data_IF_282480007601
#
_entry.id   IF_282480007601
#
_cell.length_a   1.000
_cell.length_b   1.000
_cell.length_c   1.000
_cell.angle_alpha   90.00
_cell.angle_beta   90.00
_cell.angle_gamma   90.00
#
_symmetry.space_group_name_H-M   'P 1'
#
loop_
_entity.id
_entity.type
_entity.pdbx_description
1 polymer ?
#
# COMPACT_ATOMS: atom_id res chain seq x y z
N UNK A 1 -11.85 19.04 -19.97
CA UNK A 1 -12.25 20.04 -19.66
C UNK A 1 -11.59 20.91 -18.57
N UNK A 2 -11.04 22.19 -18.83
CA UNK A 2 -9.99 22.99 -18.24
C UNK A 2 -10.45 23.15 -16.46
N UNK A 3 -9.28 23.03 -15.67
CA UNK A 3 -9.25 23.17 -14.29
C UNK A 3 -10.31 24.35 -13.72
N UNK A 4 -10.02 25.70 -14.90
CA UNK A 4 -11.10 27.55 -14.48
C UNK A 4 -12.32 26.84 -14.01
N UNK A 5 -13.20 25.52 -15.10
CA UNK A 5 -14.53 25.70 -14.61
C UNK A 5 -14.36 24.84 -13.30
N UNK A 6 -13.71 23.97 -12.86
CA UNK A 6 -14.17 23.89 -11.42
C UNK A 6 -13.93 24.42 -10.60
N UNK A 7 -12.62 25.79 -10.54
CA UNK A 7 -12.82 26.54 -9.67
C UNK A 7 -13.60 27.69 -9.54
N UNK A 8 -14.28 27.82 -10.91
CA UNK A 8 -15.07 28.72 -10.89
C UNK A 8 -16.82 27.99 -10.47
N UNK A 9 -17.00 26.71 -10.59
CA UNK A 9 -17.92 26.10 -9.70
C UNK A 9 -17.77 25.95 -8.55
N UNK A 10 -16.63 26.02 -7.43
CA UNK A 10 -16.54 26.05 -6.52
C UNK A 10 -16.69 27.10 -6.00
N UNK A 11 -16.16 28.51 -6.74
CA UNK A 11 -16.24 29.68 -6.15
C UNK A 11 -17.85 30.12 -6.26
N UNK A 12 -18.56 30.17 -6.91
CA UNK A 12 -19.98 29.74 -7.17
C UNK A 12 -20.89 29.04 -5.78
N UNK A 13 -20.33 28.33 -5.20
CA UNK A 13 -20.78 26.97 -4.49
C UNK A 13 -20.87 28.39 -2.72
N UNK A 14 -19.35 28.67 -3.12
CA UNK A 14 -18.58 29.20 -1.57
C UNK A 14 -19.22 30.85 -1.56
N UNK A 15 -19.74 31.38 -2.86
CA UNK A 15 -20.18 32.63 -2.81
C UNK A 15 -21.87 32.71 -2.10
N UNK A 16 -22.58 31.05 -1.70
CA UNK A 16 -23.85 31.20 -1.59
C UNK A 16 -24.42 31.52 -0.50
N UNK A 17 -25.11 32.35 -0.56
CA UNK A 17 -25.64 33.46 0.95
C UNK A 17 -27.03 32.69 1.84
N UNK A 18 -27.28 31.21 1.27
CA UNK A 18 -28.03 30.76 1.45
C UNK A 18 -27.70 29.37 1.28
N UNK A 19 -27.93 27.87 2.33
CA UNK A 19 -28.09 27.13 1.66
C UNK A 19 -28.87 26.26 0.57
N UNK A 20 -30.34 26.77 0.64
CA UNK A 20 -31.11 26.71 -0.64
C UNK A 20 -29.93 27.33 -1.72
N UNK A 21 -29.47 28.44 -1.81
CA UNK A 21 -28.52 29.16 -3.08
C UNK A 21 -27.76 27.80 -3.77
N UNK A 22 -27.31 27.58 -1.97
CA UNK A 22 -25.80 26.48 -2.48
C UNK A 22 -26.25 25.22 -2.96
N UNK A 23 -27.31 24.60 -2.54
CA UNK A 23 -28.05 23.62 -3.28
C UNK A 23 -28.18 23.51 -5.00
N UNK A 24 -28.98 24.70 -4.88
CA UNK A 24 -29.26 25.31 -6.56
C UNK A 24 -28.33 25.33 -7.11
N UNK A 25 -26.79 26.17 -6.90
CA UNK A 25 -25.55 26.31 -7.50
C UNK A 25 -25.32 24.77 -7.79
N UNK A 26 -24.98 24.09 -6.32
CA UNK A 26 -24.38 22.34 -6.67
C UNK A 26 -25.55 21.92 -7.96
N UNK A 27 -26.56 21.64 -7.74
CA UNK A 27 -27.33 21.11 -8.85
C UNK A 27 -27.34 21.47 -10.28
N UNK A 28 -26.99 22.83 -10.76
CA UNK A 28 -26.46 23.76 -11.86
C UNK A 28 -25.50 23.16 -12.31
N UNK A 29 -24.28 22.71 -11.33
CA UNK A 29 -22.41 22.24 -11.51
C UNK A 29 -22.58 21.57 -11.49
N UNK A 30 -22.86 20.56 -11.14
CA UNK A 30 -22.93 19.01 -10.94
C UNK A 30 -22.07 18.39 -12.37
N UNK A 31 -22.86 18.30 -13.08
CA UNK A 31 -22.48 18.76 -14.34
C UNK A 31 -21.20 18.58 -14.80
N UNK A 32 -20.17 19.46 -14.61
CA UNK A 32 -19.08 20.03 -14.43
C UNK A 32 -17.75 19.50 -13.78
N UNK A 33 -18.43 19.06 -12.50
CA UNK A 33 -17.99 18.27 -11.35
C UNK A 33 -17.38 16.92 -11.89
N UNK A 34 -18.92 15.89 -11.66
CA UNK A 34 -18.82 14.99 -12.75
C UNK A 34 -18.35 14.73 -14.17
N UNK A 35 -18.27 15.49 -14.95
CA UNK A 35 -17.70 15.31 -16.11
C UNK A 35 -16.14 15.87 -16.02
N UNK A 36 -15.90 16.94 -15.23
CA UNK A 36 -14.29 16.40 -14.89
C UNK A 36 -13.71 15.44 -14.55
N UNK A 37 -14.58 14.66 -13.19
CA UNK A 37 -14.15 13.41 -12.44
C UNK A 37 -14.19 12.45 -13.50
N UNK A 38 -15.42 12.35 -14.16
CA UNK A 38 -15.18 10.80 -14.90
C UNK A 38 -14.12 10.73 -16.32
N UNK A 39 -13.99 12.49 -16.86
CA UNK A 39 -12.40 12.66 -18.10
C UNK A 39 -11.52 12.05 -17.45
N UNK A 40 -11.24 12.35 -15.88
CA UNK A 40 -9.91 12.31 -15.17
C UNK A 40 -9.76 10.88 -14.75
N UNK A 41 -10.78 10.15 -14.31
CA UNK A 41 -11.28 8.60 -14.23
C UNK A 41 -11.11 8.03 -15.37
N UNK A 42 -11.42 8.28 -16.65
CA UNK A 42 -11.34 7.92 -17.74
C UNK A 42 -9.72 7.67 -17.90
N UNK A 43 -9.59 8.99 -18.01
CA UNK A 43 -8.19 8.77 -18.25
C UNK A 43 -7.07 7.83 -17.55
N UNK A 44 -7.22 7.61 -15.90
CA UNK A 44 -6.66 6.83 -15.30
C UNK A 44 -7.27 5.54 -15.33
N UNK A 45 -8.32 5.18 -15.75
CA UNK A 45 -8.29 3.49 -16.17
C UNK A 45 -7.64 3.25 -17.59
N UNK A 46 -7.90 4.36 -18.24
CA UNK A 46 -7.09 4.15 -19.74
C UNK A 46 -5.50 3.90 -19.65
N UNK A 47 -4.62 5.20 -18.93
CA UNK A 47 -3.32 4.45 -17.91
C UNK A 47 -3.33 3.01 -17.82
N UNK A 48 -4.25 2.53 -16.69
CA UNK A 48 -4.18 1.63 -15.97
C UNK A 48 -3.91 0.57 -16.87
N UNK A 49 -4.59 0.46 -18.04
CA UNK A 49 -5.18 -0.69 -18.84
C UNK A 49 -4.07 -1.04 -20.10
N UNK A 50 -3.19 0.22 -19.64
CA UNK A 50 -1.54 -0.32 -20.36
C UNK A 50 -1.07 -1.44 -20.46
N UNK A 51 -0.80 -2.73 -21.38
CA UNK A 51 0.02 -3.62 -20.64
C UNK A 51 0.96 -3.78 -20.02
N UNK A 52 2.05 -2.24 -20.43
CA UNK A 52 3.24 -2.21 -18.97
C UNK A 52 2.72 -1.78 -17.84
N UNK A 53 1.63 -1.24 -18.05
CA UNK A 53 1.43 -0.69 -16.63
C UNK A 53 0.83 -1.96 -15.38
N UNK A 54 -0.18 -2.48 -16.23
CA UNK A 54 -0.35 -3.74 -15.65
C UNK A 54 0.55 -5.00 -15.03
N UNK A 55 2.02 -5.22 -16.10
CA UNK A 55 2.83 -5.42 -15.60
C UNK A 55 3.92 -5.11 -14.27
N UNK A 56 4.15 -4.46 -14.14
CA UNK A 56 4.66 -3.37 -13.66
C UNK A 56 3.64 -3.68 -12.05
N UNK A 57 2.21 -3.30 -12.04
CA UNK A 57 1.52 -3.62 -10.74
C UNK A 57 1.57 -4.80 -10.46
N UNK A 58 1.64 -6.26 -12.02
CA UNK A 58 1.75 -7.51 -11.40
C UNK A 58 3.09 -7.94 -10.67
N UNK A 59 4.20 -7.35 -11.30
CA UNK A 59 5.28 -7.98 -10.63
C UNK A 59 5.38 -7.32 -9.27
N UNK A 60 4.94 -5.74 -8.93
CA UNK A 60 4.76 -5.25 -7.47
C UNK A 60 4.25 -6.17 -6.83
N UNK A 61 3.35 -6.31 -6.80
CA UNK A 61 2.16 -7.03 -5.49
C UNK A 61 2.34 -8.80 -6.02
N UNK A 62 3.03 -9.06 -6.56
CA UNK A 62 3.56 -10.20 -6.38
C UNK A 62 4.72 -10.52 -5.77
N UNK A 63 5.58 -9.83 -5.84
CA UNK A 63 6.67 -9.42 -5.53
C UNK A 63 6.43 -9.40 -3.41
N UNK A 64 5.78 -8.13 -3.47
CA UNK A 64 5.06 -7.97 -2.07
C UNK A 64 4.89 -8.91 -1.43
N UNK A 65 3.51 -9.99 -2.11
CA UNK A 65 3.11 -10.84 -1.50
C UNK A 65 3.96 -11.72 -1.41
N UNK A 66 4.96 -12.30 -2.08
CA UNK A 66 6.02 -13.51 -1.64
C UNK A 66 6.84 -13.05 -0.39
N UNK A 67 7.21 -11.88 -0.32
CA UNK A 67 8.24 -11.34 0.86
C UNK A 67 7.43 -11.45 2.31
N UNK A 68 5.71 -10.88 2.18
CA UNK A 68 5.06 -10.75 3.35
C UNK A 68 4.97 -11.77 3.93
N UNK A 69 4.41 -12.67 2.87
CA UNK A 69 3.87 -14.12 3.18
C UNK A 69 5.48 -14.95 3.70
N UNK A 70 6.47 -14.95 3.15
CA UNK A 70 7.92 -15.12 3.67
C UNK A 70 8.12 -14.67 5.24
N UNK A 71 7.95 -13.84 5.73
CA UNK A 71 7.79 -13.04 6.86
C UNK A 71 6.79 -13.54 8.07
N UNK A 72 5.68 -13.55 7.48
CA UNK A 72 4.47 -14.23 8.60
C UNK A 72 4.64 -15.52 8.74
N UNK A 73 5.05 -16.38 7.90
CA UNK A 73 5.23 -17.95 7.97
C UNK A 73 6.63 -18.48 8.69
N UNK A 74 7.50 -17.34 9.10
CA UNK A 74 8.56 -17.61 9.83
C UNK A 74 8.00 -18.36 11.75
N UNK A 75 6.76 -17.87 11.50
CA UNK A 75 6.24 -18.24 12.86
C UNK A 75 6.45 -17.74 14.27
N UNK A 76 6.65 -16.21 14.15
CA UNK A 76 7.21 -15.54 15.08
C UNK A 76 5.04 -15.00 16.09
N UNK A 77 5.28 -14.75 17.17
CA UNK A 77 3.60 -14.47 17.48
C UNK A 77 4.28 -13.75 19.04
N UNK A 78 2.84 -13.30 19.69
CA UNK A 78 2.64 -13.01 20.79
C UNK A 78 3.52 -13.39 21.75
N UNK A 79 4.09 -15.01 21.88
CA UNK A 79 4.48 -15.32 23.28
C UNK A 79 5.89 -15.77 22.80
N UNK A 80 6.58 -14.92 21.72
CA UNK A 80 7.85 -15.06 21.23
C UNK A 80 7.93 -16.15 19.82
N UNK A 81 8.65 -16.67 19.86
CA UNK A 81 8.92 -18.19 18.39
C UNK A 81 8.03 -19.10 18.94
N UNK A 82 6.92 -19.61 17.54
CA UNK A 82 5.50 -20.28 17.83
C UNK A 82 6.11 -21.64 17.92
N UNK A 83 6.12 -22.39 18.90
CA UNK A 83 6.88 -24.13 18.66
C UNK A 83 6.11 -24.80 17.38
N UNK A 84 7.29 -25.62 16.65
CA UNK A 84 7.16 -26.26 15.88
C UNK A 84 7.40 -25.32 14.41
N UNK A 85 7.54 -23.68 14.34
CA UNK A 85 7.62 -22.88 13.11
C UNK A 85 8.76 -22.88 12.70
N UNK A 86 8.90 -22.61 11.73
CA UNK A 86 10.27 -22.38 10.90
C UNK A 86 11.64 -22.28 11.67
N UNK A 87 11.01 -20.78 12.35
CA UNK A 87 12.12 -20.40 13.57
C UNK A 87 12.23 -20.66 14.30
N UNK A 88 11.19 -21.76 15.31
CA UNK A 88 11.54 -23.11 16.19
C UNK A 88 12.88 -23.48 15.62
N UNK A 89 12.69 -24.19 14.32
CA UNK A 89 13.81 -25.06 13.91
C UNK A 89 14.96 -24.33 13.88
N UNK A 90 14.90 -23.35 13.37
CA UNK A 90 16.20 -22.50 13.25
C UNK A 90 17.18 -22.10 14.38
N UNK A 91 15.91 -21.87 14.89
CA UNK A 91 16.62 -21.54 16.57
C UNK A 91 17.27 -22.89 17.33
N UNK A 92 16.64 -23.95 17.04
CA UNK A 92 16.93 -25.04 17.33
C UNK A 92 18.45 -25.78 16.78
N UNK A 93 18.67 -24.93 16.17
CA UNK A 93 19.52 -25.91 14.85
C UNK A 93 21.01 -24.62 14.45
N UNK A 94 21.13 -23.30 14.99
CA UNK A 94 21.65 -22.42 15.33
C UNK A 94 21.98 -21.73 16.09
N UNK A 95 21.08 -21.74 16.71
CA UNK A 95 20.93 -21.29 18.60
C UNK A 95 21.32 -21.74 19.41
N UNK A 96 20.39 -23.12 19.47
CA UNK A 96 20.22 -24.12 20.49
C UNK A 96 19.00 -23.63 21.12
N UNK A 97 19.93 -23.74 22.44
CA UNK A 97 18.60 -23.18 23.43
C UNK A 97 18.36 -21.92 23.47
N UNK A 98 19.19 -21.13 23.35
CA UNK A 98 19.35 -19.83 23.88
C UNK A 98 20.12 -18.52 22.70
N UNK A 99 18.88 -17.87 22.24
CA UNK A 99 19.36 -16.69 21.08
C UNK A 99 19.98 -15.90 21.32
N UNK A 100 21.04 -15.17 20.69
CA UNK A 100 21.88 -14.23 20.97
C UNK A 100 21.16 -12.80 21.36
N UNK A 101 21.09 -12.06 22.23
CA UNK A 101 20.98 -10.71 22.15
C UNK A 101 21.08 -9.88 21.12
N UNK A 102 20.32 -9.17 21.15
CA UNK A 102 20.89 -8.15 19.74
C UNK A 102 20.88 -8.67 18.31
N UNK A 103 20.78 -9.82 17.95
CA UNK A 103 20.80 -10.29 16.71
C UNK A 103 19.36 -9.96 16.15
N UNK A 104 19.58 -10.43 14.44
CA UNK A 104 18.23 -10.13 14.08
C UNK A 104 17.16 -11.26 14.32
N UNK A 105 17.41 -12.30 14.60
CA UNK A 105 16.59 -13.42 14.77
C UNK A 105 16.00 -12.73 16.40
N UNK A 106 16.58 -12.11 17.12
CA UNK A 106 16.45 -11.30 18.51
C UNK A 106 15.19 -10.36 18.61
N UNK A 107 15.89 -9.69 17.23
CA UNK A 107 14.50 -8.81 16.60
C UNK A 107 13.49 -8.84 16.44
N UNK A 108 13.90 -10.09 15.37
CA UNK A 108 11.94 -10.70 15.07
C UNK A 108 11.52 -11.26 15.91
N UNK A 109 11.83 -11.86 16.71
CA UNK A 109 10.76 -11.96 17.94
C UNK A 109 10.47 -11.07 18.53
N UNK A 110 10.68 -10.17 18.95
CA UNK A 110 10.71 -8.59 20.01
C UNK A 110 8.89 -8.22 19.20
N UNK A 111 9.74 -8.28 17.59
CA UNK A 111 8.44 -7.46 16.86
C UNK A 111 7.46 -8.52 16.94
N UNK A 112 7.64 -9.82 16.83
CA UNK A 112 6.48 -10.48 17.11
C UNK A 112 5.95 -10.25 18.07
N UNK A 113 6.58 -10.22 19.28
CA UNK A 113 6.26 -9.89 20.94
C UNK A 113 5.47 -8.66 20.93
N UNK A 114 5.71 -7.65 20.46
CA UNK A 114 5.15 -6.82 20.21
C UNK A 114 3.86 -6.54 19.06
N UNK A 115 3.50 -7.54 18.24
CA UNK A 115 2.03 -7.72 17.54
C UNK A 115 3.23 -6.35 16.67
N UNK A 116 4.15 -5.94 16.33
CA UNK A 116 4.92 -4.82 15.09
C UNK A 116 5.80 -6.18 14.09
N UNK A 117 5.36 -7.32 13.87
CA UNK A 117 6.25 -7.91 12.58
C UNK A 117 4.94 -7.65 11.82
N UNK A 118 3.82 -7.62 11.71
CA UNK A 118 3.18 -7.27 10.25
C UNK A 118 3.12 -6.02 9.70
N UNK A 119 3.33 -4.95 10.58
CA UNK A 119 3.74 -3.56 9.91
C UNK A 119 5.35 -3.27 9.51
N UNK A 120 6.08 -3.81 10.35
CA UNK A 120 7.53 -4.18 9.58
C UNK A 120 7.72 -4.88 8.24
N UNK A 121 6.81 -6.45 8.57
CA UNK A 121 6.96 -7.03 6.98
C UNK A 121 6.18 -6.23 6.11
N UNK A 122 5.27 -5.75 6.18
CA UNK A 122 4.91 -4.53 5.03
C UNK A 122 5.58 -3.49 4.55
N UNK A 123 6.17 -2.97 5.37
CA UNK A 123 7.08 -1.93 4.84
C UNK A 123 7.99 -2.53 4.36
N UNK A 124 8.83 -3.59 4.82
CA UNK A 124 9.95 -4.46 4.12
C UNK A 124 9.88 -4.71 2.88
N UNK A 125 8.31 -5.61 2.41
CA UNK A 125 7.97 -6.10 1.47
C UNK A 125 7.58 -4.80 0.43
N UNK A 126 7.42 -3.42 1.11
CA UNK A 126 6.83 -2.13 -0.02
C UNK A 126 8.24 -2.19 -0.53
N UNK A 127 9.44 -1.62 0.34
CA UNK A 127 10.69 -1.81 -0.25
C UNK A 127 10.75 -2.55 -1.28
N UNK A 128 11.08 -3.68 -0.79
CA UNK A 128 11.81 -4.77 -1.68
C UNK A 128 11.21 -4.32 -3.01
N UNK A 129 9.35 -4.91 -3.26
CA UNK A 129 8.87 -4.27 -4.44
C UNK A 129 8.99 -3.36 -5.20
N UNK A 130 8.90 -2.31 -4.38
CA UNK A 130 9.24 -0.74 -5.17
C UNK A 130 10.77 -1.25 -5.87
N UNK A 131 11.67 -1.89 -5.05
CA UNK A 131 13.10 -2.03 -6.15
C UNK A 131 12.64 -2.70 -6.88
N UNK A 132 12.23 -3.84 -6.77
CA UNK A 132 12.08 -4.91 -7.78
C UNK A 132 11.34 -4.20 -9.33
N UNK A 133 10.19 -3.48 -8.95
CA UNK A 133 9.11 -2.86 -10.09
C UNK A 133 9.94 -1.94 -10.63
N UNK A 134 11.04 -1.34 -10.18
CA UNK A 134 12.09 -0.12 -10.46
C UNK A 134 12.83 -0.59 -11.67
N UNK A 135 13.42 -2.01 -11.08
CA UNK A 135 14.30 -2.69 -12.05
C UNK A 135 14.16 -2.70 -13.54
N UNK A 136 12.78 -3.72 -12.89
CA UNK A 136 12.19 -4.02 -14.12
C UNK A 136 11.67 -2.84 -15.46
N UNK A 137 11.63 -1.99 -14.40
CA UNK A 137 11.74 -0.79 -15.45
C UNK A 137 12.33 -0.59 -16.51
N UNK A 138 13.90 -0.55 -15.93
CA UNK A 138 14.94 -0.30 -16.71
C UNK A 138 15.46 -1.28 -17.82
N UNK A 139 14.77 -2.66 -17.28
CA UNK A 139 15.15 -3.37 -18.27
C UNK A 139 14.24 -3.61 -19.15
N UNK A 140 12.85 -2.78 -19.84
CA UNK A 140 12.45 -2.52 -20.38
C UNK A 140 12.50 -1.32 -21.23
#
# INVERSE_FOLDING_TARGET
MPLTNLILASANFTNATSFAAGLHSFAVERNVVFGYLSTHWASLIAWLAQPHVLLLITVWWITFTVVITLFLCLGFGPGGVVAGSLAAGFQAWVYGAFTPAGGIFATMTMLGMLGMLVPAAAGVGAVVASIVTWAVWFVR
#
